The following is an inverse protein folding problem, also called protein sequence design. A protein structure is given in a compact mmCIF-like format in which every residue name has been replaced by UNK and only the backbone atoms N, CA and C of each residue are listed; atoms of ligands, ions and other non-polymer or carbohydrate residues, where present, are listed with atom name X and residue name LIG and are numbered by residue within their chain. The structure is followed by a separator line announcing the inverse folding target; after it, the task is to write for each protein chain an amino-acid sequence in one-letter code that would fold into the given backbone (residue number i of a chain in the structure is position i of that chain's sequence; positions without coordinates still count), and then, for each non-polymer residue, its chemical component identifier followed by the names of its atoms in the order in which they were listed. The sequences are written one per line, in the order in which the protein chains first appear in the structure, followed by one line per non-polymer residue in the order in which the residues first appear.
data_IF_258760031621
#
_entry.id   IF_258760031621
#
_cell.length_a   1.000
_cell.length_b   1.000
_cell.length_c   1.000
_cell.angle_alpha   90.00
_cell.angle_beta   90.00
_cell.angle_gamma   90.00
#
_symmetry.space_group_name_H-M   'P 1'
#
loop_
_entity.id
_entity.type
_entity.pdbx_description
1 polymer ?
#
# COMPACT_ATOMS: atom_id res chain seq x y z
N UNK A 1 14.22 38.05 -57.75
CA UNK A 1 13.44 37.37 -57.16
C UNK A 1 14.37 36.43 -55.79
N UNK A 2 13.47 36.97 -54.14
CA UNK A 2 14.36 36.97 -53.36
C UNK A 2 14.38 35.00 -53.38
N UNK A 3 15.58 34.17 -53.16
CA UNK A 3 15.80 33.08 -52.91
C UNK A 3 15.18 32.64 -52.08
N UNK A 4 13.98 31.46 -52.08
CA UNK A 4 13.02 31.04 -51.26
C UNK A 4 14.35 30.06 -50.57
N UNK A 5 14.33 30.31 -49.25
CA UNK A 5 15.28 29.18 -48.13
C UNK A 5 14.11 28.06 -48.15
N UNK A 6 14.38 26.82 -49.22
CA UNK A 6 13.30 26.05 -49.12
C UNK A 6 14.74 24.84 -48.07
N UNK A 7 15.61 24.45 -47.12
CA UNK A 7 16.38 23.97 -46.56
C UNK A 7 15.38 24.01 -45.42
N UNK A 8 14.52 25.05 -44.77
CA UNK A 8 13.82 24.92 -43.50
C UNK A 8 12.78 23.85 -43.89
N UNK A 9 12.17 24.18 -44.91
CA UNK A 9 11.29 22.77 -45.40
C UNK A 9 11.78 21.58 -45.63
N UNK A 10 13.13 21.08 -45.92
CA UNK A 10 13.30 20.14 -46.28
C UNK A 10 13.56 19.08 -44.66
N UNK A 11 13.71 20.07 -43.56
CA UNK A 11 13.94 19.75 -42.33
C UNK A 11 12.85 18.91 -41.74
N UNK A 12 11.58 19.30 -42.10
CA UNK A 12 10.29 19.19 -41.49
C UNK A 12 9.98 17.92 -40.82
N UNK A 13 10.28 17.07 -41.48
CA UNK A 13 10.27 15.42 -41.02
C UNK A 13 10.91 15.16 -39.40
N UNK A 14 12.36 15.90 -39.94
CA UNK A 14 13.32 15.80 -38.48
C UNK A 14 12.66 16.45 -37.42
N UNK A 15 12.47 17.62 -37.46
CA UNK A 15 11.73 18.74 -36.56
C UNK A 15 10.10 18.12 -35.56
N UNK A 16 9.32 17.74 -36.67
CA UNK A 16 8.41 16.58 -36.08
C UNK A 16 8.61 15.58 -35.47
N UNK A 17 9.60 14.95 -35.47
CA UNK A 17 10.17 14.03 -35.12
C UNK A 17 11.01 14.04 -33.33
N UNK A 18 11.82 14.91 -33.51
CA UNK A 18 12.20 15.81 -32.20
C UNK A 18 11.22 16.13 -31.36
N UNK A 19 9.97 16.74 -31.98
CA UNK A 19 8.69 17.60 -31.33
C UNK A 19 8.00 16.58 -30.72
N UNK A 20 7.54 14.86 -31.60
CA UNK A 20 6.95 14.21 -30.77
C UNK A 20 7.84 13.26 -30.21
N UNK A 21 8.95 13.03 -29.72
CA UNK A 21 10.33 13.05 -28.89
C UNK A 21 10.06 13.50 -27.30
N UNK A 22 10.40 14.66 -27.82
CA UNK A 22 9.93 15.40 -26.63
C UNK A 22 8.57 15.44 -25.67
N UNK A 23 7.14 15.85 -26.56
CA UNK A 23 6.27 15.56 -25.97
C UNK A 23 5.78 14.17 -25.33
N UNK A 24 6.44 13.18 -26.43
CA UNK A 24 6.17 11.78 -25.63
C UNK A 24 7.19 11.67 -24.00
N UNK A 25 8.38 12.23 -24.29
CA UNK A 25 8.78 12.00 -22.64
C UNK A 25 8.55 13.03 -21.84
N UNK A 26 7.60 14.34 -22.03
CA UNK A 26 6.88 15.03 -21.22
C UNK A 26 6.12 14.49 -20.42
N UNK A 27 5.07 14.08 -21.57
CA UNK A 27 3.64 13.22 -21.49
C UNK A 27 3.86 12.08 -20.70
N UNK A 28 4.95 11.21 -21.03
CA UNK A 28 5.35 9.87 -20.18
C UNK A 28 6.01 9.80 -18.53
N UNK A 29 6.63 11.02 -18.69
CA UNK A 29 7.42 11.72 -17.42
C UNK A 29 6.18 11.67 -16.18
N UNK A 30 5.32 12.91 -16.92
CA UNK A 30 3.98 13.39 -16.09
C UNK A 30 2.96 12.01 -15.49
N UNK A 31 3.07 11.36 -16.62
CA UNK A 31 2.19 10.05 -16.42
C UNK A 31 2.57 9.17 -15.33
N UNK A 32 3.86 8.75 -15.27
CA UNK A 32 4.78 8.21 -14.74
C UNK A 32 4.65 8.79 -13.50
N UNK A 33 4.85 10.38 -13.02
CA UNK A 33 4.13 10.58 -11.58
C UNK A 33 3.12 10.53 -11.19
N UNK A 34 1.82 10.54 -11.96
CA UNK A 34 0.08 10.34 -11.82
C UNK A 34 0.29 8.93 -11.25
N UNK A 35 0.37 7.93 -11.85
CA UNK A 35 0.89 6.76 -11.73
C UNK A 35 1.36 6.38 -10.24
N UNK A 36 2.56 6.66 -10.41
CA UNK A 36 3.23 7.02 -8.51
C UNK A 36 2.34 7.04 -7.64
N UNK A 37 2.16 8.14 -7.65
CA UNK A 37 1.15 9.14 -6.85
C UNK A 37 -0.01 8.51 -6.70
N UNK A 38 -0.71 7.81 -7.56
CA UNK A 38 -2.18 7.06 -7.52
C UNK A 38 -2.09 5.62 -6.17
N UNK A 39 -0.40 4.92 -7.01
CA UNK A 39 -0.54 3.63 -6.35
C UNK A 39 -0.05 3.82 -4.84
N UNK A 40 0.80 5.31 -4.44
CA UNK A 40 1.28 5.50 -3.22
C UNK A 40 -0.06 5.39 -2.44
N UNK A 41 -1.25 6.58 -2.86
CA UNK A 41 -2.02 6.71 -1.52
C UNK A 41 -3.51 4.94 -1.76
N UNK A 42 -3.28 4.34 -3.15
CA UNK A 42 -4.10 2.66 -2.71
C UNK A 42 -3.20 2.10 -1.82
N UNK A 43 -1.77 1.89 -2.02
CA UNK A 43 -0.93 1.00 -0.76
C UNK A 43 -0.68 1.80 0.43
N UNK A 44 -0.99 3.29 0.76
CA UNK A 44 -1.49 3.39 1.91
C UNK A 44 -2.91 3.14 2.58
N UNK A 45 -3.75 3.17 1.73
CA UNK A 45 -5.25 2.68 2.02
C UNK A 45 -5.13 1.48 2.41
N UNK A 46 -4.51 0.48 1.66
CA UNK A 46 -4.47 -0.68 2.03
C UNK A 46 -3.94 -1.27 3.44
N UNK A 47 -2.62 -0.49 3.40
CA UNK A 47 -1.82 -0.62 4.80
C UNK A 47 -2.42 -0.30 5.68
N UNK A 48 -2.98 0.77 6.02
CA UNK A 48 -4.17 1.55 6.79
C UNK A 48 -5.49 0.96 7.76
N UNK A 49 -5.91 0.12 6.49
CA UNK A 49 -7.04 -0.28 6.93
C UNK A 49 -6.79 -2.14 7.60
N UNK A 50 -5.13 -2.14 6.98
CA UNK A 50 -4.97 -3.71 8.17
C UNK A 50 -4.33 -2.78 9.20
N UNK A 51 -3.54 -1.95 9.62
CA UNK A 51 -3.28 -0.98 10.86
C UNK A 51 -4.97 -1.09 11.88
N UNK A 52 -5.81 -0.33 11.32
CA UNK A 52 -7.47 0.10 12.11
C UNK A 52 -8.06 -1.34 11.88
N UNK A 53 -8.24 -2.20 11.76
CA UNK A 53 -8.29 -3.97 11.59
C UNK A 53 -7.51 -4.50 13.04
N UNK A 54 -6.56 -4.48 13.15
CA UNK A 54 -5.63 -4.81 14.10
C UNK A 54 -5.82 -4.06 15.78
N UNK A 55 -6.17 -2.94 15.42
CA UNK A 55 -6.19 -2.06 16.35
C UNK A 55 -6.93 -2.19 16.96
N UNK A 56 -8.32 -2.41 15.98
CA UNK A 56 -9.64 -2.16 16.15
C UNK A 56 -10.36 -3.72 17.17
N UNK A 57 -9.42 -5.00 16.77
CA UNK A 57 -9.39 -6.25 17.63
C UNK A 57 -8.99 -6.43 19.07
N UNK A 58 -7.75 -5.46 19.06
CA UNK A 58 -6.94 -5.25 20.40
C UNK A 58 -8.00 -4.76 21.20
N UNK A 59 -8.31 -3.12 20.95
CA UNK A 59 -9.50 -2.67 21.63
C UNK A 59 -10.41 -3.49 22.05
N UNK A 60 -10.79 -4.08 21.01
CA UNK A 60 -12.05 -5.22 21.47
C UNK A 60 -11.75 -6.04 22.85
N UNK A 61 -10.52 -7.07 22.99
CA UNK A 61 -10.02 -7.26 23.60
C UNK A 61 -9.69 -6.81 25.05
N UNK A 62 -8.80 -6.27 25.02
CA UNK A 62 -8.59 -5.18 26.45
C UNK A 62 -10.47 -4.65 26.74
N UNK A 63 -11.25 -4.35 26.51
CA UNK A 63 -12.34 -4.02 26.78
C UNK A 63 -13.22 -5.36 27.59
N UNK A 64 -13.41 -6.94 26.60
CA UNK A 64 -13.47 -7.84 27.53
C UNK A 64 -13.02 -8.69 28.11
N UNK A 65 -12.11 -8.25 28.79
CA UNK A 65 -10.76 -8.60 29.38
C UNK A 65 -10.56 -9.68 30.53
N UNK A 66 -12.18 -9.39 30.94
CA UNK A 66 -12.15 -10.23 32.06
C UNK A 66 -12.94 -11.66 32.08
N UNK A 67 -13.48 -11.68 30.88
CA UNK A 67 -14.24 -12.59 30.35
C UNK A 67 -13.52 -13.73 30.21
N UNK A 68 -12.48 -13.68 29.99
CA UNK A 68 -11.31 -14.66 29.85
C UNK A 68 -10.79 -15.46 30.63
N UNK A 69 -10.33 -16.01 31.10
CA UNK A 69 -9.74 -16.83 32.13
C UNK A 69 -8.56 -17.00 32.33
N UNK A 70 -8.01 -16.47 31.44
CA UNK A 70 -6.60 -16.17 31.48
C UNK A 70 -5.95 -14.45 31.19
N UNK A 71 -6.66 -13.70 31.56
CA UNK A 71 -6.93 -11.92 31.83
C UNK A 71 -5.51 -11.80 32.18
N UNK A 72 -5.04 -11.76 32.77
CA UNK A 72 -3.31 -11.27 33.33
C UNK A 72 -2.23 -11.81 31.84
N UNK A 73 -2.05 -13.19 31.31
CA UNK A 73 -1.12 -13.54 30.35
C UNK A 73 -1.75 -12.52 28.97
N UNK A 74 -3.06 -12.39 29.14
CA UNK A 74 -3.91 -11.78 27.83
C UNK A 74 -3.49 -10.45 28.05
N UNK A 75 -3.66 -9.81 28.97
CA UNK A 75 -3.09 -8.34 29.11
C UNK A 75 -1.63 -7.87 29.07
N UNK A 76 -0.84 -9.01 28.89
CA UNK A 76 0.69 -9.07 28.53
C UNK A 76 0.91 -9.02 27.22
N UNK A 77 0.23 -10.44 26.68
CA UNK A 77 0.15 -10.38 25.53
C UNK A 77 -0.45 -8.71 24.13
N UNK A 78 -1.05 -8.59 24.85
CA UNK A 78 -2.15 -7.21 24.54
C UNK A 78 -1.11 -6.00 24.34
N UNK A 79 -0.42 -5.87 25.67
CA UNK A 79 0.21 -4.65 25.94
C UNK A 79 1.66 -4.88 25.08
N UNK A 80 2.07 -6.01 24.78
CA UNK A 80 2.90 -5.95 23.80
C UNK A 80 2.55 -5.89 22.28
N UNK A 81 1.53 -6.46 21.78
CA UNK A 81 0.92 -5.85 20.55
C UNK A 81 0.95 -4.43 20.04
N UNK A 82 0.60 -3.85 21.58
CA UNK A 82 0.08 -2.28 21.35
C UNK A 82 1.67 -1.63 21.58
N UNK A 83 2.95 -1.84 21.97
CA UNK A 83 3.92 -1.32 21.76
C UNK A 83 4.66 -1.94 20.17
N UNK A 84 4.37 -2.92 19.72
CA UNK A 84 4.55 -3.06 18.46
C UNK A 84 3.88 -2.36 17.13
N UNK A 85 2.81 -1.95 17.80
CA UNK A 85 1.95 -1.12 16.61
C UNK A 85 2.01 0.21 16.68
N UNK A 86 2.60 0.72 17.82
CA UNK A 86 3.21 1.89 18.12
C UNK A 86 4.52 2.28 17.37
N UNK A 87 5.23 1.19 16.82
CA UNK A 87 6.15 1.32 16.10
C UNK A 87 6.41 1.24 14.48
N UNK A 88 4.99 1.53 14.18
CA UNK A 88 4.40 1.24 12.91
C UNK A 88 4.32 3.13 12.44
N UNK A 89 5.35 2.97 11.26
CA UNK A 89 5.45 4.37 10.74
C UNK A 89 4.08 4.96 9.67
N UNK A 90 3.53 5.85 9.84
CA UNK A 90 2.24 6.29 8.96
C UNK A 90 3.68 6.97 7.40
N UNK A 91 4.60 7.33 7.21
CA UNK A 91 5.15 7.21 6.53
C UNK A 91 5.72 6.26 4.85
N UNK A 92 6.05 7.19 3.73
CA UNK A 92 6.37 5.96 2.75
C UNK A 92 7.42 6.08 2.69
N UNK A 93 8.79 6.41 3.18
CA UNK A 93 9.89 6.06 3.16
C UNK A 93 10.54 4.65 2.86
N UNK A 94 11.61 4.63 2.32
CA UNK A 94 11.78 3.25 2.40
C UNK A 94 12.13 2.40 3.26
N UNK A 95 12.91 3.09 4.19
CA UNK A 95 13.28 2.22 5.49
C UNK A 95 12.02 2.15 6.45
N UNK A 96 10.77 3.13 6.14
CA UNK A 96 9.62 3.04 7.03
C UNK A 96 8.72 1.57 6.12
N UNK A 97 8.83 2.11 5.25
CA UNK A 97 8.27 0.49 4.19
C UNK A 97 8.88 -0.76 4.85
N UNK A 98 10.33 -0.81 4.88
CA UNK A 98 10.74 -2.15 5.49
C UNK A 98 10.61 -2.56 7.00
N UNK A 99 10.44 -1.39 7.58
CA UNK A 99 10.16 -1.38 9.09
C UNK A 99 8.27 -1.95 9.08
N UNK A 100 7.17 -1.41 8.65
CA UNK A 100 5.92 -1.73 8.59
C UNK A 100 5.91 -3.51 8.11
N UNK A 101 6.27 -3.97 7.27
CA UNK A 101 6.48 -4.98 6.98
C UNK A 101 6.69 -5.81 8.03
N UNK A 102 7.82 -5.61 8.39
CA UNK A 102 8.41 -6.31 9.58
C UNK A 102 7.37 -6.63 10.96
N UNK A 103 7.25 -5.36 11.22
CA UNK A 103 6.26 -4.82 12.15
C UNK A 103 4.79 -5.58 12.00
N UNK A 104 3.97 -5.45 11.16
CA UNK A 104 2.71 -6.27 10.81
C UNK A 104 3.20 -7.34 9.85
N UNK A 105 4.10 -7.84 10.33
CA UNK A 105 4.69 -9.31 10.43
C UNK A 105 4.59 -10.28 11.81
N UNK A 106 4.91 -9.19 12.95
CA UNK A 106 5.36 -9.47 14.47
C UNK A 106 3.85 -9.58 14.60
N UNK A 107 3.04 -8.29 14.44
CA UNK A 107 1.49 -8.13 15.18
C UNK A 107 0.77 -8.84 14.78
N UNK A 108 0.77 -9.26 13.22
CA UNK A 108 0.15 -10.83 12.89
C UNK A 108 0.11 -11.86 13.76
N UNK A 109 1.54 -12.31 13.88
CA UNK A 109 1.95 -13.74 14.63
C UNK A 109 1.43 -13.39 16.23
N UNK A 110 1.64 -12.00 16.61
CA UNK A 110 1.09 -12.00 18.10
C UNK A 110 -0.65 -12.25 17.96
N UNK A 111 -1.24 -11.47 17.18
CA UNK A 111 -2.56 -11.83 17.25
C UNK A 111 -2.98 -13.34 17.01
N UNK A 112 -2.42 -14.05 16.26
CA UNK A 112 -1.99 -15.25 16.19
C UNK A 112 -2.40 -16.00 17.61
N UNK A 113 -1.19 -15.44 18.46
CA UNK A 113 -1.40 -16.42 19.68
C UNK A 113 -2.30 -15.38 20.67
N UNK A 114 -3.18 -14.08 20.82
CA UNK A 114 -4.18 -13.97 21.28
C UNK A 114 -5.19 -14.88 20.76
N UNK A 115 -5.94 -15.02 19.62
CA UNK A 115 -6.64 -15.27 19.44
C UNK A 115 -6.79 -17.24 19.65
N UNK A 116 -5.71 -17.56 19.54
CA UNK A 116 -5.77 -18.78 20.63
C UNK A 116 -6.29 -18.89 21.88
N UNK A 117 -5.59 -17.60 22.71
CA UNK A 117 -5.73 -17.96 23.82
C UNK A 117 -7.83 -17.40 24.28
N UNK A 118 -7.78 -16.35 23.39
CA UNK A 118 -9.25 -16.00 23.38
C UNK A 118 -10.34 -17.23 22.48
N UNK A 119 -9.52 -18.08 22.29
CA UNK A 119 -10.73 -18.95 21.15
C UNK A 119 -11.51 -17.81 20.04
N UNK A 120 -10.91 -17.03 19.80
CA UNK A 120 -11.65 -16.47 18.51
C UNK A 120 -10.63 -16.27 17.74
N UNK A 121 -10.34 -17.96 16.66
CA UNK A 121 -9.35 -17.46 15.44
C UNK A 121 -9.95 -17.10 14.48
N UNK A 122 -11.60 -17.29 14.58
CA UNK A 122 -12.43 -16.60 13.00
C UNK A 122 -12.39 -15.13 13.07
N UNK A 123 -11.67 -14.44 13.97
CA UNK A 123 -11.49 -12.89 13.85
C UNK A 123 -9.89 -13.18 12.76
N UNK A 124 -9.47 -13.65 13.32
CA UNK A 124 -8.24 -13.65 12.29
C UNK A 124 -8.12 -14.30 10.84
N UNK A 125 -8.92 -15.25 10.38
CA UNK A 125 -9.66 -15.70 9.01
C UNK A 125 -10.23 -14.35 8.40
N UNK A 126 -11.42 -13.59 9.06
CA UNK A 126 -11.43 -12.34 8.60
C UNK A 126 -10.23 -11.35 8.25
N UNK A 127 -9.64 -11.03 9.20
CA UNK A 127 -8.41 -10.58 9.29
C UNK A 127 -7.41 -10.85 7.76
N UNK A 128 -7.17 -11.74 7.48
CA UNK A 128 -6.59 -12.74 6.11
C UNK A 128 -7.08 -12.59 5.29
N UNK A 129 -8.88 -12.61 5.24
CA UNK A 129 -9.60 -12.55 4.14
C UNK A 129 -9.42 -10.94 3.81
N UNK A 130 -9.53 -9.83 4.18
CA UNK A 130 -9.09 -8.64 4.00
C UNK A 130 -8.09 -8.53 3.42
N UNK A 131 -6.87 -8.69 4.17
CA UNK A 131 -5.18 -9.03 3.51
C UNK A 131 -5.58 -9.31 1.86
N UNK A 132 -6.03 -10.56 1.62
CA UNK A 132 -5.94 -11.31 0.55
C UNK A 132 -7.33 -10.27 -0.56
N UNK A 133 -8.44 -9.69 -0.45
CA UNK A 133 -8.99 -8.75 -0.91
C UNK A 133 -8.14 -7.46 -1.21
N UNK A 134 -7.34 -7.10 -0.09
CA UNK A 134 -7.13 -5.64 -0.16
C UNK A 134 -5.63 -5.57 -1.00
N UNK A 135 -4.75 -7.10 -0.97
CA UNK A 135 -3.57 -6.82 -0.97
C UNK A 135 -3.39 -8.03 -3.00
N UNK A 136 -4.54 -8.71 -2.96
CA UNK A 136 -5.06 -9.40 -4.15
C UNK A 136 -5.33 -8.32 -5.03
N UNK A 137 -4.39 -8.57 -6.00
CA UNK A 137 -4.29 -7.57 -7.44
C UNK A 137 -5.33 -6.71 -7.41
N UNK A 138 -5.12 -5.54 -7.28
CA UNK A 138 -5.64 -4.52 -8.16
C UNK A 138 -5.38 -4.68 -9.61
N UNK A 139 -6.76 -5.10 -10.12
CA UNK A 139 -7.04 -5.41 -11.76
C UNK A 139 -6.76 -4.30 -12.49
N UNK A 140 -5.54 -3.74 -12.63
CA UNK A 140 -5.02 -2.83 -13.74
C UNK A 140 -5.37 -3.62 -14.64
N UNK A 141 -6.23 -2.85 -15.53
CA UNK A 141 -6.65 -3.70 -17.10
C UNK A 141 -5.32 -4.23 -18.11
N UNK A 142 -5.70 -5.80 -17.83
CA UNK A 142 -4.86 -6.54 -18.81
C UNK A 142 -4.96 -5.73 -19.83
N UNK A 143 -5.47 -5.70 -20.40
CA UNK A 143 -6.13 -5.05 -22.19
C UNK A 143 -5.37 -3.74 -22.51
N UNK A 144 -4.38 -3.94 -23.24
CA UNK A 144 -3.73 -3.12 -23.59
C UNK A 144 -4.65 -2.00 -24.30
N UNK A 145 -5.46 -2.21 -24.68
CA UNK A 145 -6.40 -1.41 -25.81
C UNK A 145 -7.05 -0.17 -24.90
N UNK A 146 -6.98 -0.38 -23.63
CA UNK A 146 -7.43 0.72 -22.47
C UNK A 146 -5.97 1.19 -22.28
N UNK A 147 -4.81 1.65 -22.25
CA UNK A 147 -3.66 2.03 -22.25
C UNK A 147 -3.39 2.85 -23.38
N UNK A 148 -4.09 3.34 -24.76
CA UNK A 148 -3.96 4.00 -25.37
C UNK A 148 -5.43 5.11 -25.85
#
# INVERSE_FOLDING_TARGET
MSDIDIDNVLNLEEEQYELGFKEGQIQGTKDQYLEGKEYGYQTGFQRFLIIGYIQELMKFWLSHIDQYNNSSSLRNHLNNLEDIMAQISITNGDKEVEDYEKNIKKARNKLRVIASITKETWKIDSLDNLVKEVGGTLQVSENPDDMW
#
